data_IF_598414808204
#
_entry.id   IF_598414808204
#
_cell.length_a   1.000
_cell.length_b   1.000
_cell.length_c   1.000
_cell.angle_alpha   90.00
_cell.angle_beta   90.00
_cell.angle_gamma   90.00
#
_symmetry.space_group_name_H-M   'P 1'
#
loop_
_entity.id
_entity.type
_entity.pdbx_description
1 polymer ?
#
# COMPACT_ATOMS: atom_id res chain seq x y z
N UNK A 1 4.82 5.87 -7.99
CA UNK A 1 4.87 4.77 -7.88
C UNK A 1 5.57 3.55 -8.87
N UNK A 2 4.94 3.32 -10.24
CA UNK A 2 5.56 2.35 -11.04
C UNK A 2 6.99 2.00 -11.29
N UNK A 3 8.11 2.92 -11.24
CA UNK A 3 9.57 2.86 -10.73
C UNK A 3 9.86 2.00 -9.78
N UNK A 4 9.26 2.01 -8.28
CA UNK A 4 9.47 1.28 -7.25
C UNK A 4 8.73 -0.06 -7.47
N UNK A 5 7.28 -0.16 -8.28
CA UNK A 5 6.47 -1.29 -8.37
C UNK A 5 6.53 -2.39 -9.35
N UNK A 6 7.89 -2.10 -9.94
CA UNK A 6 7.75 -3.30 -11.00
C UNK A 6 9.35 -3.93 -11.06
N UNK A 7 9.53 -4.94 -11.80
CA UNK A 7 10.69 -5.97 -11.81
C UNK A 7 12.12 -4.61 -11.58
N UNK A 8 13.59 -5.05 -10.85
CA UNK A 8 13.39 -5.87 -10.24
C UNK A 8 13.02 -5.95 -8.97
N UNK A 9 12.38 -5.00 -8.16
CA UNK A 9 11.94 -5.13 -6.92
C UNK A 9 11.06 -6.51 -6.91
N UNK A 10 10.80 -6.63 -5.41
CA UNK A 10 10.37 -8.34 -4.88
C UNK A 10 9.56 -7.68 -3.80
N UNK A 11 9.91 -6.59 -3.05
CA UNK A 11 8.83 -6.27 -1.94
C UNK A 11 9.04 -4.61 -1.37
N UNK A 12 8.10 -4.11 -1.18
CA UNK A 12 7.79 -2.87 -0.41
C UNK A 12 7.39 -2.16 1.18
N UNK A 13 8.12 -1.64 1.47
CA UNK A 13 6.98 -1.11 2.81
C UNK A 13 6.31 0.32 2.51
N UNK A 14 5.07 0.27 2.49
CA UNK A 14 3.95 1.58 2.58
C UNK A 14 3.80 1.91 3.72
N UNK A 15 4.76 3.04 4.20
CA UNK A 15 4.17 4.01 5.47
C UNK A 15 3.05 4.95 5.16
N UNK A 16 2.13 4.34 5.65
CA UNK A 16 0.89 5.36 5.32
C UNK A 16 0.45 5.89 6.67
N UNK A 17 -0.77 7.14 6.63
CA UNK A 17 -1.08 8.05 7.11
C UNK A 17 -1.82 7.62 8.55
N UNK A 18 -2.14 7.31 9.84
CA UNK A 18 -2.92 7.29 10.81
C UNK A 18 -3.50 5.69 10.57
N UNK A 19 -4.75 5.26 10.07
CA UNK A 19 -4.74 4.07 10.11
C UNK A 19 -4.22 2.90 8.90
N UNK A 20 -3.57 3.86 7.91
CA UNK A 20 -3.40 3.43 6.71
C UNK A 20 -4.71 3.03 5.71
N UNK A 21 -5.40 3.47 5.71
CA UNK A 21 -6.04 3.34 4.36
C UNK A 21 -5.13 4.02 3.31
N UNK A 22 -5.52 3.22 1.93
CA UNK A 22 -5.46 3.51 0.41
C UNK A 22 -6.47 4.44 -0.07
N UNK A 23 -6.01 5.68 -0.67
CA UNK A 23 -6.75 6.72 -1.47
C UNK A 23 -7.84 6.32 -2.11
N UNK A 24 -8.82 6.36 -2.05
CA UNK A 24 -10.23 5.69 -2.93
C UNK A 24 -10.19 6.59 -4.28
N UNK A 25 -9.69 7.89 -4.48
CA UNK A 25 -9.84 8.77 -4.86
C UNK A 25 -8.26 8.77 -6.35
N UNK A 26 -7.68 7.93 -6.04
CA UNK A 26 -6.58 7.35 -6.54
C UNK A 26 -6.73 6.07 -7.31
N UNK A 27 -7.56 5.85 -8.32
CA UNK A 27 -7.53 4.79 -9.61
C UNK A 27 -6.41 4.02 -9.71
N UNK A 28 -5.41 4.94 -10.57
CA UNK A 28 -4.17 5.12 -11.00
C UNK A 28 -3.16 4.06 -10.16
N UNK A 29 -3.41 4.64 -8.81
CA UNK A 29 -2.37 3.98 -7.87
C UNK A 29 -2.41 2.76 -7.57
N UNK A 30 -3.63 2.84 -7.28
CA UNK A 30 -5.06 1.58 -6.79
C UNK A 30 -4.44 0.20 -7.99
N UNK A 31 -4.48 0.51 -8.99
CA UNK A 31 -4.12 -0.18 -10.38
C UNK A 31 -2.83 -0.90 -10.33
N UNK A 32 -1.94 0.28 -9.60
CA UNK A 32 -0.51 -0.10 -10.28
C UNK A 32 -0.13 -0.67 -8.69
N UNK A 33 -0.75 -1.01 -7.61
CA UNK A 33 -0.24 -1.75 -6.52
C UNK A 33 -0.70 -3.05 -7.16
N UNK A 34 -2.26 -3.01 -7.34
CA UNK A 34 -2.90 -4.59 -8.04
C UNK A 34 -2.06 -5.35 -8.95
N UNK A 35 -1.78 -4.51 -9.84
CA UNK A 35 -0.64 -5.03 -10.66
C UNK A 35 0.73 -5.79 -10.28
N UNK A 36 0.99 -4.85 -9.09
CA UNK A 36 2.55 -5.64 -8.13
C UNK A 36 2.27 -6.73 -7.83
N UNK A 37 1.31 -6.70 -6.89
CA UNK A 37 0.75 -7.27 -6.45
C UNK A 37 0.79 -9.12 -7.03
N UNK A 38 -0.21 -8.61 -7.93
CA UNK A 38 -0.42 -10.15 -8.97
C UNK A 38 0.46 -10.84 -9.63
N UNK A 39 1.54 -9.86 -9.51
CA UNK A 39 3.00 -10.04 -10.30
C UNK A 39 3.98 -11.46 -9.11
N UNK A 40 3.19 -11.39 -7.82
CA UNK A 40 4.05 -11.53 -6.48
C UNK A 40 4.97 -10.71 -6.00
N UNK A 41 4.64 -9.10 -5.80
CA UNK A 41 5.38 -8.47 -5.10
C UNK A 41 4.47 -8.08 -3.75
N UNK A 42 6.15 -8.40 -2.51
CA UNK A 42 5.23 -8.51 -0.99
C UNK A 42 5.33 -7.24 -0.58
N UNK A 43 4.06 -6.55 -0.56
CA UNK A 43 3.57 -5.75 0.23
C UNK A 43 3.65 -5.44 1.55
N UNK A 44 4.26 -4.82 2.41
CA UNK A 44 3.94 -4.65 4.03
C UNK A 44 3.35 -2.83 4.36
N UNK A 45 1.93 -3.05 4.93
CA UNK A 45 1.82 -1.66 5.22
C UNK A 45 1.93 -1.09 6.44
N UNK A 46 2.76 -0.33 7.09
CA UNK A 46 2.91 0.25 8.18
C UNK A 46 1.90 1.62 8.26
N UNK A 47 1.55 1.98 9.65
CA UNK A 47 1.72 3.58 9.74
C UNK A 47 3.17 4.38 9.92
N UNK A 48 3.09 5.58 9.48
CA UNK A 48 4.19 6.61 10.16
C UNK A 48 3.52 6.83 11.82
N UNK A 49 2.82 6.47 11.99
CA UNK A 49 2.66 6.74 13.75
C UNK A 49 3.43 6.18 14.31
N UNK A 50 4.09 6.91 15.53
CA UNK A 50 5.44 6.48 16.52
C UNK A 50 4.40 5.21 17.36
N UNK A 51 3.22 5.37 17.58
CA UNK A 51 2.61 4.09 18.57
C UNK A 51 1.26 3.74 17.42
N UNK A 52 0.84 2.94 18.06
CA UNK A 52 -0.47 2.28 17.20
C UNK A 52 -0.01 0.98 16.27
N UNK A 53 -1.16 0.86 15.00
CA UNK A 53 -1.00 -0.01 13.83
C UNK A 53 -1.72 0.23 13.00
N UNK A 54 -1.76 -0.34 11.66
CA UNK A 54 -2.58 -0.16 10.65
C UNK A 54 -3.53 -1.14 10.97
N UNK A 55 -4.65 -0.32 10.53
CA UNK A 55 -6.23 -1.44 10.82
C UNK A 55 -7.19 -0.86 9.86
N UNK A 56 -7.98 -2.12 9.76
CA UNK A 56 -9.24 -2.10 8.48
C UNK A 56 -10.21 -1.63 9.37
N UNK A 57 -10.33 -0.79 10.04
CA UNK A 57 -11.83 0.33 10.85
C UNK A 57 -12.18 0.87 9.79
N UNK A 58 -11.76 1.29 8.49
CA UNK A 58 -12.68 2.20 7.50
C UNK A 58 -13.24 1.54 6.22
N UNK A 59 -13.96 1.91 5.88
CA UNK A 59 -14.18 1.51 4.37
C UNK A 59 -13.41 1.75 3.38
N UNK A 60 -12.11 2.57 3.18
CA UNK A 60 -11.34 2.41 2.46
C UNK A 60 -9.93 1.68 3.06
N UNK A 61 -9.61 0.81 4.09
CA UNK A 61 -8.93 -0.11 4.86
C UNK A 61 -9.15 -1.07 3.90
N UNK A 62 -10.02 -1.61 3.30
CA UNK A 62 -10.53 -2.90 2.89
C UNK A 62 -10.20 -2.75 1.06
#
# INVERSE_FOLDING_TARGET
>A
VKAFLKAPMEGVILETYGSGNAPDNRADLLDEIRKATERGLIMVNCTQCLRGSVTISYATGQ
#
